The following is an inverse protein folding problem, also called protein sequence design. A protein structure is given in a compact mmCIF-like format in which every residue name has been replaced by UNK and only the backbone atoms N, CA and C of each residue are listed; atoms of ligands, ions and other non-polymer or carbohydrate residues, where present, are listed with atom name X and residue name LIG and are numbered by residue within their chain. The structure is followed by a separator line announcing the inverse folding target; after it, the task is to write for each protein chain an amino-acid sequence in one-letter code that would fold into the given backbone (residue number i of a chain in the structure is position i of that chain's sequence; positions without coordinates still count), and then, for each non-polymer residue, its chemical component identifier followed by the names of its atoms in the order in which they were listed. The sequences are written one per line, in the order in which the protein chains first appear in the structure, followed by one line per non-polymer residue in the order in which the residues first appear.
data_IF_065704148361
#
_entry.id   IF_065704148361
#
_cell.length_a   1.000
_cell.length_b   1.000
_cell.length_c   1.000
_cell.angle_alpha   90.00
_cell.angle_beta   90.00
_cell.angle_gamma   90.00
#
_symmetry.space_group_name_H-M   'P 1'
#
loop_
_entity.id
_entity.type
_entity.pdbx_description
1 polymer ?
#
# COMPACT_ATOMS: atom_id res chain seq x y z
N UNK A 1 4.13 -9.66 20.74
CA UNK A 1 3.01 -8.55 20.26
C UNK A 1 3.24 -8.47 18.92
N UNK A 2 4.50 -7.42 18.67
CA UNK A 2 4.50 -6.19 17.53
C UNK A 2 4.28 -7.61 15.69
N UNK A 3 5.26 -8.81 15.96
CA UNK A 3 4.73 -9.76 14.55
C UNK A 3 3.63 -10.02 14.78
N UNK A 4 2.74 -10.21 16.16
CA UNK A 4 1.18 -10.83 15.56
C UNK A 4 0.53 -9.78 15.16
N UNK A 5 0.78 -8.29 15.40
CA UNK A 5 -0.10 -7.29 15.02
C UNK A 5 0.18 -7.14 13.37
N UNK A 6 1.69 -7.12 13.11
CA UNK A 6 1.82 -7.32 12.05
C UNK A 6 1.01 -8.67 10.47
N UNK A 7 1.15 -9.51 11.28
CA UNK A 7 -0.26 -11.04 10.39
C UNK A 7 -1.32 -10.15 11.05
N UNK A 8 -1.92 -9.74 12.16
CA UNK A 8 -3.38 -9.13 12.24
C UNK A 8 -3.48 -8.72 10.87
N UNK A 9 -2.77 -7.25 10.72
CA UNK A 9 -2.83 -6.31 9.71
C UNK A 9 -3.09 -6.49 8.50
N UNK A 10 -2.21 -7.68 8.14
CA UNK A 10 -2.51 -8.39 6.68
C UNK A 10 -3.97 -9.07 6.44
N UNK A 11 -4.08 -9.71 7.47
CA UNK A 11 -5.02 -10.40 7.61
C UNK A 11 -6.44 -9.43 7.27
N UNK A 12 -6.41 -8.26 8.17
CA UNK A 12 -7.52 -7.34 7.86
C UNK A 12 -7.43 -6.37 6.71
N UNK A 13 -6.65 -6.40 5.62
CA UNK A 13 -6.59 -6.27 4.29
C UNK A 13 -7.60 -6.79 3.65
N UNK A 14 -7.77 -8.42 3.95
CA UNK A 14 -8.88 -9.42 3.15
C UNK A 14 -10.03 -9.50 4.07
N UNK A 15 -9.58 -9.82 5.20
CA UNK A 15 -10.80 -10.19 6.40
C UNK A 15 -11.39 -9.04 7.14
N UNK A 16 -12.78 -9.00 7.56
CA UNK A 16 -13.08 -7.66 8.55
C UNK A 16 -13.16 -7.87 10.10
N UNK A 17 -12.27 -9.03 10.10
CA UNK A 17 -11.60 -9.57 11.59
C UNK A 17 -10.23 -10.07 11.87
N UNK A 18 -9.20 -9.94 12.66
CA UNK A 18 -8.61 -10.93 13.11
C UNK A 18 -8.19 -10.86 14.34
N UNK A 19 -7.72 -12.31 15.05
CA UNK A 19 -7.52 -13.25 16.25
C UNK A 19 -5.91 -12.49 16.69
N UNK A 20 -5.37 -11.97 17.68
CA UNK A 20 -3.99 -11.72 17.87
C UNK A 20 -3.95 -12.67 19.49
N UNK A 21 -3.43 -14.15 19.43
CA UNK A 21 -3.27 -14.98 20.01
C UNK A 21 -1.23 -15.18 20.60
N UNK A 22 -1.09 -15.24 21.67
CA UNK A 22 0.21 -15.13 22.13
C UNK A 22 0.36 -15.78 23.52
N UNK A 23 0.87 -16.82 23.32
CA UNK A 23 1.37 -17.76 24.19
C UNK A 23 1.90 -17.06 25.67
N UNK A 24 2.02 -17.06 26.80
CA UNK A 24 3.14 -16.46 27.75
C UNK A 24 3.54 -15.09 27.55
N UNK A 25 2.49 -14.02 27.06
CA UNK A 25 2.96 -12.96 26.80
C UNK A 25 3.35 -12.07 27.97
N UNK A 26 3.06 -12.41 28.67
CA UNK A 26 3.38 -11.37 30.32
C UNK A 26 3.24 -12.26 31.26
N UNK A 27 4.16 -12.37 32.19
CA UNK A 27 4.25 -13.33 33.85
C UNK A 27 3.39 -15.03 33.49
N UNK A 28 3.72 -15.61 32.28
CA UNK A 28 3.01 -17.03 31.59
C UNK A 28 1.64 -16.64 31.67
N UNK A 29 0.93 -15.73 31.17
CA UNK A 29 -0.44 -15.23 30.97
C UNK A 29 -0.45 -15.00 29.66
N UNK A 30 -1.42 -15.95 28.90
CA UNK A 30 -1.65 -15.80 27.72
C UNK A 30 -2.36 -14.70 26.71
N UNK A 31 -2.24 -13.98 26.14
CA UNK A 31 -2.79 -13.36 25.36
C UNK A 31 -3.51 -12.99 24.22
N UNK A 32 -4.68 -13.18 24.50
CA UNK A 32 -6.11 -13.62 23.24
C UNK A 32 -6.58 -11.82 23.22
N UNK A 33 -6.50 -11.38 21.89
CA UNK A 33 -7.36 -10.52 21.74
C UNK A 33 -7.89 -10.45 20.38
N UNK A 34 -8.90 -9.73 19.47
CA UNK A 34 -9.64 -10.16 18.47
C UNK A 34 -9.46 -8.12 18.12
N UNK A 35 -9.11 -7.67 16.75
CA UNK A 35 -9.66 -6.83 16.32
C UNK A 35 -10.19 -6.79 15.07
N UNK A 36 -11.07 -5.78 15.05
CA UNK A 36 -11.89 -5.33 13.64
C UNK A 36 -11.33 -4.35 12.50
N UNK A 37 -11.80 -5.06 11.23
CA UNK A 37 -11.00 -4.00 9.96
C UNK A 37 -11.41 -2.10 10.68
N UNK A 38 -12.62 -2.09 10.83
CA UNK A 38 -13.40 -1.03 11.62
C UNK A 38 -12.44 -0.18 12.66
N UNK A 39 -12.22 -1.14 13.57
CA UNK A 39 -11.35 -0.27 14.84
C UNK A 39 -9.84 -0.19 14.43
N UNK A 40 -9.67 -1.16 13.48
CA UNK A 40 -7.68 -0.62 13.01
C UNK A 40 -7.71 0.39 11.72
N UNK A 41 -8.91 0.73 11.38
CA UNK A 41 -8.55 2.21 10.02
C UNK A 41 -8.98 3.01 10.86
N UNK A 42 -9.64 3.17 12.20
CA UNK A 42 -10.28 4.21 13.29
C UNK A 42 -9.00 4.54 13.83
N UNK A 43 -8.01 3.47 14.62
CA UNK A 43 -6.59 3.57 15.11
C UNK A 43 -5.78 4.79 14.30
N UNK A 44 -6.12 3.93 13.03
CA UNK A 44 -5.05 4.53 11.98
C UNK A 44 -5.52 5.93 11.26
N UNK A 45 -6.53 6.18 11.27
CA UNK A 45 -7.65 7.22 10.25
C UNK A 45 -6.60 8.31 10.21
N UNK A 46 -6.03 8.60 11.13
CA UNK A 46 -5.08 10.40 10.93
C UNK A 46 -3.92 10.03 10.32
N UNK A 47 -3.38 8.50 10.18
CA UNK A 47 -1.93 8.53 9.80
C UNK A 47 -2.44 7.96 8.12
N UNK A 48 -3.64 7.18 7.74
CA UNK A 48 -4.34 7.31 6.19
C UNK A 48 -4.36 8.41 5.76
N UNK A 49 -4.94 9.35 6.54
CA UNK A 49 -5.18 11.04 6.02
C UNK A 49 -3.78 11.48 5.56
N UNK A 50 -3.00 11.22 6.27
CA UNK A 50 -1.70 12.24 6.29
C UNK A 50 -1.37 11.38 4.94
N UNK A 51 -1.07 10.65 4.47
CA UNK A 51 -0.47 9.99 2.78
C UNK A 51 -1.08 11.01 1.49
N UNK A 52 -2.52 11.51 1.73
CA UNK A 52 -2.78 12.31 0.62
C UNK A 52 -1.89 13.61 0.28
N UNK A 53 -1.66 14.34 1.63
CA UNK A 53 -0.50 15.30 1.98
C UNK A 53 0.62 15.21 0.53
N UNK A 54 1.32 14.50 0.91
CA UNK A 54 2.10 14.13 -0.42
C UNK A 54 2.04 13.80 -1.50
N UNK A 55 1.10 13.57 -2.18
CA UNK A 55 0.24 13.52 -3.21
C UNK A 55 -0.23 14.91 -4.05
N UNK A 56 -1.10 15.39 -2.93
CA UNK A 56 -1.26 16.85 -3.50
C UNK A 56 0.20 17.80 -3.30
N UNK A 57 1.34 17.95 -2.65
CA UNK A 57 1.96 18.53 -2.68
C UNK A 57 2.71 18.32 -4.67
N UNK A 58 3.21 16.68 -4.29
CA UNK A 58 3.55 16.63 -6.11
C UNK A 58 2.65 17.42 -7.06
N UNK A 59 1.41 16.83 -6.84
CA UNK A 59 0.63 17.66 -7.74
C UNK A 59 0.48 19.11 -8.09
N UNK A 60 0.52 19.94 -7.09
CA UNK A 60 1.63 21.29 -6.87
C UNK A 60 2.53 21.69 -7.54
N UNK A 61 3.13 20.95 -7.10
CA UNK A 61 4.88 21.30 -8.00
C UNK A 61 5.30 20.85 -9.19
N UNK A 62 4.11 19.86 -9.72
CA UNK A 62 4.08 19.45 -11.10
C UNK A 62 3.17 20.49 -11.79
N UNK A 63 1.98 21.00 -11.26
CA UNK A 63 1.60 22.36 -11.81
C UNK A 63 0.37 21.61 -12.88
N UNK A 64 0.30 20.48 -12.07
CA UNK A 64 -0.99 19.43 -12.82
C UNK A 64 -2.02 19.49 -12.17
N UNK A 65 -3.71 19.39 -12.59
CA UNK A 65 -4.74 19.24 -12.06
C UNK A 65 -5.02 17.63 -12.17
N UNK A 66 -5.55 17.53 -10.68
CA UNK A 66 -5.30 15.64 -10.72
C UNK A 66 -6.33 15.37 -11.36
N UNK A 67 -7.44 15.71 -12.39
CA UNK A 67 -8.10 15.26 -13.51
C UNK A 67 -7.10 14.70 -14.84
N UNK A 68 -6.15 15.80 -15.39
CA UNK A 68 -5.17 15.23 -16.01
C UNK A 68 -4.51 14.01 -15.75
N UNK A 69 -4.49 13.50 -14.62
CA UNK A 69 -3.95 12.00 -13.94
C UNK A 69 -4.66 11.04 -14.79
N UNK A 70 -3.74 10.00 -15.70
CA UNK A 70 -4.69 9.17 -16.50
C UNK A 70 -4.48 7.73 -15.62
N UNK A 71 -3.57 7.58 -14.97
CA UNK A 71 -3.30 6.03 -14.13
C UNK A 71 -2.94 6.40 -13.31
N UNK A 72 -3.40 5.56 -11.25
CA UNK A 72 -2.92 5.77 -10.79
C UNK A 72 -2.44 4.32 -10.04
N UNK A 73 -1.19 3.79 -10.41
CA UNK A 73 -0.92 2.74 -9.87
C UNK A 73 -0.30 3.09 -8.61
N UNK A 74 -0.59 1.56 -7.75
CA UNK A 74 -0.11 1.14 -5.84
C UNK A 74 0.90 0.59 -6.17
N UNK A 75 2.14 1.05 -5.56
CA UNK A 75 3.41 0.14 -5.22
C UNK A 75 3.79 -0.20 -3.54
N UNK A 76 4.09 -0.49 -3.34
CA UNK A 76 4.28 -1.55 -1.76
C UNK A 76 3.14 -2.30 -0.98
N UNK A 77 3.21 -3.01 -0.02
CA UNK A 77 2.72 -3.97 0.66
C UNK A 77 1.30 -3.26 1.44
N UNK A 78 1.43 -2.23 1.96
CA UNK A 78 0.55 -1.54 2.55
C UNK A 78 -0.79 -0.44 1.53
N UNK A 79 -0.22 -0.73 0.66
CA UNK A 79 -1.27 -0.25 -0.53
C UNK A 79 -2.20 -1.33 -0.45
N UNK A 80 -1.76 -2.23 0.15
CA UNK A 80 -3.21 -3.64 0.17
C UNK A 80 -3.89 -2.67 0.77
N UNK A 81 -4.09 -2.25 1.99
CA UNK A 81 -5.09 -1.99 2.72
C UNK A 81 -6.49 -1.24 2.02
N UNK A 82 -7.39 -1.68 2.27
CA UNK A 82 -8.63 -1.18 1.51
C UNK A 82 -9.01 0.42 2.26
N UNK A 83 -8.73 1.11 3.16
CA UNK A 83 -8.85 2.07 3.33
C UNK A 83 -8.13 3.31 2.56
N UNK A 84 -6.59 3.05 2.41
CA UNK A 84 -5.65 3.37 1.53
C UNK A 84 -5.80 3.30 0.13
N UNK A 85 -6.47 2.82 -0.19
CA UNK A 85 -7.01 2.61 -1.98
C UNK A 85 -8.25 3.47 -1.89
N UNK A 86 -9.23 3.18 -0.77
CA UNK A 86 -10.74 4.19 -1.05
C UNK A 86 -9.90 5.56 -1.16
N UNK A 87 -8.95 6.20 -0.09
CA UNK A 87 -8.76 7.46 -0.04
C UNK A 87 -8.10 7.82 -0.96
N UNK A 88 -7.02 7.00 -1.86
CA UNK A 88 -6.70 7.59 -2.88
C UNK A 88 -7.49 7.73 -3.96
N UNK A 89 -8.40 6.64 -4.13
CA UNK A 89 -8.94 6.55 -5.19
C UNK A 89 -10.43 7.74 -5.07
N UNK A 90 -10.71 8.07 -3.71
CA UNK A 90 -12.08 9.26 -3.51
C UNK A 90 -11.03 10.92 -4.22
N UNK A 91 -9.92 10.64 -3.54
CA UNK A 91 -8.54 11.63 -4.43
C UNK A 91 -9.40 11.81 -5.07
N UNK A 92 -8.57 10.98 -6.14
CA UNK A 92 -8.64 11.38 -7.95
C UNK A 92 -9.73 10.95 -8.59
N UNK A 93 -11.03 11.04 -7.59
CA UNK A 93 -12.86 11.55 -8.06
C UNK A 93 -13.45 9.90 -8.47
N UNK A 94 -12.58 9.32 -7.85
CA UNK A 94 -13.68 7.90 -7.77
C UNK A 94 -13.03 6.92 -9.09
N UNK A 95 -11.65 7.43 -9.58
CA UNK A 95 -10.75 6.63 -10.67
C UNK A 95 -10.67 5.12 -10.68
N UNK A 96 -10.63 4.19 -11.00
CA UNK A 96 -10.09 2.90 -10.49
C UNK A 96 -8.77 3.02 -10.26
N UNK A 97 -8.09 2.03 -9.28
CA UNK A 97 -6.71 2.30 -9.07
C UNK A 97 -5.89 1.11 -10.19
N UNK A 98 -5.37 1.04 -10.84
CA UNK A 98 -4.41 0.09 -11.59
C UNK A 98 -3.80 -0.79 -10.49
N UNK A 99 -4.15 -2.13 -11.10
CA UNK A 99 -3.76 -2.91 -10.44
C UNK A 99 -2.69 -4.29 -11.24
N UNK A 100 -2.44 -4.39 -12.31
CA UNK A 100 -2.03 -4.58 -13.43
C UNK A 100 -0.40 -5.22 -12.86
N UNK A 101 0.17 -4.31 -11.64
CA UNK A 101 1.49 -4.42 -11.74
C UNK A 101 1.59 -5.09 -10.28
N UNK A 102 2.25 -6.09 -10.00
CA UNK A 102 2.66 -6.86 -8.73
C UNK A 102 3.31 -5.65 -8.08
N UNK A 103 2.73 -5.11 -6.62
CA UNK A 103 2.99 -3.71 -5.86
C UNK A 103 4.42 -4.34 -5.02
N UNK A 104 4.73 -5.36 -4.64
CA UNK A 104 5.72 -6.06 -3.78
C UNK A 104 7.04 -6.14 -5.20
N UNK A 105 6.85 -6.16 -6.15
CA UNK A 105 7.63 -6.34 -7.39
C UNK A 105 8.03 -5.37 -8.17
N UNK A 106 7.38 -4.68 -8.17
CA UNK A 106 7.24 -2.97 -9.29
C UNK A 106 8.98 -2.38 -9.65
N UNK A 107 9.19 -2.19 -8.07
CA UNK A 107 10.94 -1.31 -7.80
C UNK A 107 11.63 -2.28 -8.62
N UNK A 108 11.68 -3.59 -7.70
CA UNK A 108 12.59 -4.99 -8.44
C UNK A 108 13.03 -4.55 -9.92
N UNK A 109 11.58 -4.99 -10.57
CA UNK A 109 11.44 -5.13 -11.82
C UNK A 109 12.14 -3.67 -12.68
N UNK A 110 12.04 -2.21 -12.17
CA UNK A 110 12.32 -0.83 -12.63
C UNK A 110 14.19 -1.05 -12.64
N UNK A 111 14.03 -1.51 -11.17
CA UNK A 111 15.72 -1.49 -10.85
C UNK A 111 16.47 -2.01 -12.24
N UNK A 112 16.21 -3.34 -12.03
CA UNK A 112 16.60 -4.70 -13.31
C UNK A 112 16.64 -3.87 -14.73
N UNK A 113 15.60 -3.73 -15.05
CA UNK A 113 15.38 -2.95 -16.18
C UNK A 113 16.21 -1.22 -16.98
N UNK A 114 16.35 -0.71 -15.60
CA UNK A 114 17.54 -0.11 -15.28
C UNK A 114 19.26 -0.21 -15.59
N UNK A 115 19.68 -1.06 -14.36
CA UNK A 115 20.60 -1.89 -14.70
C UNK A 115 20.87 -2.69 -16.30
N UNK A 116 20.11 -3.11 -16.70
CA UNK A 116 19.79 -4.16 -18.10
C UNK A 116 20.54 -2.62 -18.94
N UNK A 117 19.83 -1.81 -19.18
CA UNK A 117 20.05 -0.46 -20.08
C UNK A 117 21.49 0.17 -19.73
N UNK A 118 21.54 0.49 -19.02
CA UNK A 118 23.13 0.99 -18.31
C UNK A 118 24.16 -0.41 -18.64
N UNK A 119 23.97 -0.98 -18.56
CA UNK A 119 24.65 -2.31 -19.19
C UNK A 119 24.72 -2.30 -20.80
N UNK A 120 24.43 -1.34 -21.57
CA UNK A 120 24.13 -1.79 -22.61
C UNK A 120 23.34 -2.71 -23.34
N UNK A 121 22.64 -3.69 -22.83
CA UNK A 121 21.45 -4.43 -22.93
C UNK A 121 20.50 -4.08 -23.96
N UNK A 122 20.81 -4.44 -25.15
CA UNK A 122 19.76 -4.80 -26.11
C UNK A 122 18.51 -5.62 -26.37
N UNK A 123 17.41 -4.97 -25.89
CA UNK A 123 16.31 -5.62 -25.89
C UNK A 123 15.45 -6.03 -26.99
N UNK A 124 15.11 -6.92 -27.68
CA UNK A 124 14.19 -7.09 -28.97
C UNK A 124 12.87 -6.32 -28.61
N UNK A 125 12.35 -6.04 -27.66
CA UNK A 125 11.51 -5.15 -27.40
C UNK A 125 11.64 -3.44 -27.10
N UNK A 126 13.15 -2.99 -27.36
CA UNK A 126 13.19 -1.40 -27.19
C UNK A 126 13.82 -1.07 -29.13
N UNK A 127 13.27 -2.17 -30.42
CA UNK A 127 13.34 -1.71 -31.44
C UNK A 127 11.14 -1.55 -31.76
N UNK A 128 10.91 -0.58 -31.63
CA UNK A 128 9.64 -0.13 -32.26
C UNK A 128 9.37 1.46 -31.76
#
# INVERSE_FOLDING_TARGET
LRTACERAKRTLSSATQATIEIDALFENVDFPATITRARFEELCGDLFRSTIQPVERVLQDAKMDKRSVHDVVLVGGSTRIPKVQSLVSDFFGGKELNKSINPDEAVAYAGAVQAFILTGGKSKQTEG
#
